data_IF_181565962394
#
_entry.id   IF_181565962394
#
_cell.length_a   1.000
_cell.length_b   1.000
_cell.length_c   1.000
_cell.angle_alpha   90.00
_cell.angle_beta   90.00
_cell.angle_gamma   90.00
#
_symmetry.space_group_name_H-M   'P 1'
#
loop_
_entity.id
_entity.type
_entity.pdbx_description
1 polymer ?
#
# COMPACT_ATOMS: atom_id res chain seq x y z
N UNK A 1 24.28 -3.70 47.10
CA UNK A 1 22.95 -3.25 47.48
C UNK A 1 22.83 -2.56 46.03
N UNK A 2 23.84 -1.83 45.44
CA UNK A 2 23.79 -1.08 44.49
C UNK A 2 22.96 -1.60 43.14
N UNK A 3 23.09 -2.85 42.61
CA UNK A 3 22.69 -3.75 41.60
C UNK A 3 20.94 -3.61 41.70
N UNK A 4 20.21 -3.82 42.84
CA UNK A 4 18.78 -4.50 42.60
C UNK A 4 18.45 -2.85 42.79
N UNK A 5 19.08 -1.36 42.84
CA UNK A 5 18.40 -0.30 43.06
C UNK A 5 18.42 0.26 41.68
N UNK A 6 19.02 0.00 40.65
CA UNK A 6 18.90 0.35 38.88
C UNK A 6 17.95 -0.35 38.59
N UNK A 7 18.13 -2.03 38.80
CA UNK A 7 16.69 -2.73 38.53
C UNK A 7 15.09 -2.45 38.59
N UNK A 8 15.02 -1.67 39.98
CA UNK A 8 13.86 -1.63 40.53
C UNK A 8 13.54 0.09 39.49
N UNK A 9 15.00 1.10 39.49
CA UNK A 9 14.27 2.31 39.18
C UNK A 9 14.23 2.46 37.26
N UNK A 10 15.07 1.46 36.15
CA UNK A 10 14.77 0.69 34.93
C UNK A 10 13.12 0.94 34.77
N UNK A 11 12.29 -0.61 36.07
CA UNK A 11 11.42 -1.05 35.61
C UNK A 11 10.08 -0.11 36.17
N UNK A 12 10.32 0.91 37.50
CA UNK A 12 9.33 2.42 37.62
C UNK A 12 9.55 3.28 36.21
N UNK A 13 10.78 3.04 35.11
CA UNK A 13 10.75 3.90 33.98
C UNK A 13 10.30 3.39 33.12
N UNK A 14 9.78 2.34 32.92
CA UNK A 14 9.05 1.23 31.79
C UNK A 14 7.89 1.11 32.36
N UNK A 15 7.37 1.34 33.24
CA UNK A 15 6.38 1.46 33.72
C UNK A 15 5.56 2.47 33.85
N UNK A 16 6.12 4.13 34.08
CA UNK A 16 5.78 5.41 33.85
C UNK A 16 5.63 5.90 32.02
N UNK A 17 6.50 5.48 31.22
CA UNK A 17 6.12 5.38 29.79
C UNK A 17 5.03 4.68 29.52
N UNK A 18 4.12 3.80 30.19
CA UNK A 18 3.06 3.14 29.50
C UNK A 18 1.63 3.95 30.05
N UNK A 19 1.57 4.95 30.85
CA UNK A 19 0.62 5.87 31.28
C UNK A 19 0.75 7.09 30.20
N UNK A 20 0.37 7.07 28.60
CA UNK A 20 0.32 8.07 27.61
C UNK A 20 -1.60 8.18 28.24
N UNK A 21 -1.90 9.72 28.56
CA UNK A 21 -3.01 10.09 29.08
C UNK A 21 -3.81 9.46 27.49
N UNK A 22 -4.44 8.55 27.31
CA UNK A 22 -5.39 8.41 26.55
C UNK A 22 -6.23 10.00 26.67
N UNK A 23 -5.92 10.84 25.96
CA UNK A 23 -6.56 11.19 25.85
C UNK A 23 -7.41 11.25 24.28
N UNK A 24 -8.55 10.98 24.87
CA UNK A 24 -9.17 10.92 23.65
C UNK A 24 -9.51 11.86 23.00
N UNK A 25 -8.58 12.12 21.45
CA UNK A 25 -8.97 12.90 20.57
C UNK A 25 -10.90 13.17 20.79
N UNK A 26 -11.02 13.72 21.23
CA UNK A 26 -12.77 13.97 20.55
C UNK A 26 -12.99 14.08 19.52
N UNK A 27 -12.88 12.88 18.46
CA UNK A 27 -13.39 13.15 17.47
C UNK A 27 -15.13 13.83 17.30
N UNK A 28 -14.19 14.95 16.85
CA UNK A 28 -15.40 15.93 16.36
C UNK A 28 -16.35 15.17 15.56
N UNK A 29 -17.41 14.80 15.92
CA UNK A 29 -18.60 14.14 14.88
C UNK A 29 -18.47 15.21 13.56
N UNK A 30 -18.17 14.67 12.46
CA UNK A 30 -18.00 15.02 11.06
C UNK A 30 -19.23 15.95 10.99
N UNK A 31 -19.45 17.25 10.78
CA UNK A 31 -20.53 18.25 10.60
C UNK A 31 -21.72 17.65 9.85
N UNK A 32 -21.25 16.95 8.53
CA UNK A 32 -22.20 16.07 7.69
C UNK A 32 -21.11 14.07 7.17
N UNK A 33 -21.98 13.63 6.65
CA UNK A 33 -22.00 12.85 6.14
C UNK A 33 -21.19 12.26 5.15
N UNK A 34 -21.89 13.37 3.69
CA UNK A 34 -22.33 13.01 2.79
C UNK A 34 -22.64 14.05 2.46
N UNK A 35 -21.84 14.71 0.86
CA UNK A 35 -22.37 15.57 -0.48
C UNK A 35 -22.79 14.98 -1.64
N UNK A 36 -23.86 15.54 -1.11
CA UNK A 36 -24.49 15.67 -2.61
C UNK A 36 -24.98 16.74 -3.66
N UNK A 37 -24.33 16.17 -5.16
CA UNK A 37 -24.58 17.06 -6.09
C UNK A 37 -25.39 16.54 -7.15
N UNK A 38 -25.40 17.64 -7.99
CA UNK A 38 -25.90 17.08 -9.74
C UNK A 38 -24.95 16.25 -10.38
N UNK A 39 -25.38 15.20 -11.06
CA UNK A 39 -24.79 14.71 -11.82
C UNK A 39 -24.49 14.68 -13.80
N UNK A 40 -25.00 16.11 -13.80
CA UNK A 40 -25.14 16.59 -15.23
C UNK A 40 -24.74 17.68 -15.77
N UNK A 41 -23.85 18.94 -14.74
CA UNK A 41 -22.93 19.68 -14.81
C UNK A 41 -21.64 19.17 -14.08
N UNK A 42 -20.69 18.79 -15.11
CA UNK A 42 -19.23 18.91 -14.00
C UNK A 42 -18.63 19.64 -13.33
N UNK A 43 -19.15 20.95 -13.41
CA UNK A 43 -18.47 22.58 -12.73
C UNK A 43 -18.89 21.80 -10.90
N UNK A 44 -19.95 21.52 -10.57
CA UNK A 44 -21.05 21.45 -9.51
C UNK A 44 -19.67 20.10 -8.98
N UNK A 45 -19.74 19.13 -9.43
CA UNK A 45 -18.85 17.91 -9.12
C UNK A 45 -17.81 19.02 -8.12
N UNK A 46 -16.67 19.21 -9.06
CA UNK A 46 -15.39 19.96 -8.78
C UNK A 46 -15.44 21.08 -8.01
N UNK A 47 -16.84 22.17 -8.06
CA UNK A 47 -16.29 22.77 -6.84
C UNK A 47 -16.76 22.31 -5.57
N UNK A 48 -17.15 21.32 -5.30
CA UNK A 48 -17.76 20.37 -4.30
C UNK A 48 -16.08 19.77 -3.57
N UNK A 49 -15.23 19.49 -4.80
CA UNK A 49 -13.90 18.76 -3.87
C UNK A 49 -12.66 18.91 -3.26
N UNK A 50 -13.00 20.44 -2.81
CA UNK A 50 -11.83 21.08 -1.85
C UNK A 50 -12.97 20.63 -0.40
N UNK A 51 -14.02 20.89 -0.58
CA UNK A 51 -15.12 20.76 0.70
C UNK A 51 -15.13 19.31 1.17
N UNK A 52 -15.22 18.29 -0.06
CA UNK A 52 -15.70 17.08 0.68
C UNK A 52 -14.01 16.75 1.09
N UNK A 53 -13.08 17.24 0.14
CA UNK A 53 -11.55 17.10 1.17
C UNK A 53 -11.17 17.75 2.80
N UNK A 54 -11.70 18.88 2.50
CA UNK A 54 -11.81 19.40 4.30
C UNK A 54 -11.96 18.84 5.07
N UNK A 55 -13.99 18.21 4.60
CA UNK A 55 -14.95 17.71 5.63
C UNK A 55 -14.34 16.01 5.83
N UNK A 56 -13.46 15.35 5.25
CA UNK A 56 -13.24 14.02 4.91
C UNK A 56 -14.60 12.80 4.47
N UNK A 57 -15.58 13.82 3.74
CA UNK A 57 -16.66 13.28 3.49
C UNK A 57 -17.03 12.40 2.04
N UNK A 58 -17.34 11.79 1.36
CA UNK A 58 -17.52 11.48 0.46
C UNK A 58 -18.59 12.09 -0.98
N UNK A 59 -18.26 12.13 -2.10
CA UNK A 59 -19.35 13.28 -2.86
C UNK A 59 -20.62 12.17 -3.79
N UNK A 60 -21.45 12.24 -3.56
CA UNK A 60 -22.67 11.55 -4.10
C UNK A 60 -23.48 12.02 -5.07
N UNK A 61 -22.74 12.29 -6.59
CA UNK A 61 -23.61 12.95 -7.92
C UNK A 61 -24.87 12.14 -7.87
N UNK A 62 -26.01 12.82 -7.87
CA UNK A 62 -27.28 12.20 -8.31
C UNK A 62 -28.44 13.30 -9.47
N UNK A 63 -28.92 12.49 -10.14
CA UNK A 63 -29.62 12.87 -10.72
C UNK A 63 -30.27 14.56 -10.53
N UNK A 64 -30.72 15.59 -11.03
CA UNK A 64 -31.28 16.85 -10.52
C UNK A 64 -32.59 16.79 -10.47
N UNK A 65 -33.32 16.06 -10.60
CA UNK A 65 -34.75 15.96 -10.64
C UNK A 65 -35.10 14.91 -9.88
N UNK A 66 -35.00 13.55 -9.70
CA UNK A 66 -35.65 12.56 -9.21
C UNK A 66 -34.11 11.11 -8.57
N UNK A 67 -34.25 10.78 -7.28
CA UNK A 67 -33.48 9.85 -7.09
C UNK A 67 -33.86 9.06 -7.49
N UNK A 68 -32.84 7.74 -8.34
CA UNK A 68 -33.32 6.79 -9.14
C UNK A 68 -33.51 5.56 -7.63
N UNK A 69 -34.32 4.17 -7.95
CA UNK A 69 -34.51 3.42 -6.67
C UNK A 69 -33.20 2.60 -6.54
N UNK A 70 -32.09 2.70 -7.37
CA UNK A 70 -30.37 2.27 -7.07
C UNK A 70 -30.17 3.38 -5.87
N UNK A 71 -30.29 4.33 -6.27
CA UNK A 71 -29.66 5.70 -5.76
C UNK A 71 -30.07 5.33 -3.74
N UNK A 72 -31.99 5.32 -4.49
CA UNK A 72 -32.47 5.75 -3.17
C UNK A 72 -32.58 4.33 -2.32
N UNK A 73 -31.95 2.85 -2.64
CA UNK A 73 -31.80 2.17 -1.55
C UNK A 73 -30.30 2.03 -1.11
N UNK A 74 -29.35 3.11 -1.62
CA UNK A 74 -27.99 3.01 -1.31
C UNK A 74 -28.12 4.37 0.00
N UNK A 75 -28.65 5.51 -0.18
CA UNK A 75 -28.72 6.43 1.10
C UNK A 75 -29.77 5.85 1.90
N UNK A 76 -31.10 5.12 1.92
CA UNK A 76 -31.53 4.84 3.06
C UNK A 76 -30.54 3.08 3.80
N UNK A 77 -29.32 2.72 2.95
CA UNK A 77 -29.00 1.99 3.62
C UNK A 77 -27.44 3.06 4.68
N UNK A 78 -27.08 3.95 3.53
CA UNK A 78 -26.46 4.96 4.93
C UNK A 78 -27.21 5.57 5.64
N UNK A 79 -28.75 5.72 6.05
CA UNK A 79 -29.51 6.39 6.76
C UNK A 79 -29.29 5.02 8.01
N UNK A 80 -29.15 3.77 7.91
CA UNK A 80 -29.01 2.59 8.76
C UNK A 80 -27.99 2.42 9.25
N UNK A 81 -27.33 2.92 8.47
CA UNK A 81 -25.44 2.66 9.32
C UNK A 81 -25.32 3.97 10.22
N UNK A 82 -26.04 5.07 10.18
CA UNK A 82 -26.10 6.10 11.38
C UNK A 82 -25.92 7.10 10.17
N UNK A 83 -25.72 7.25 9.28
CA UNK A 83 -25.73 8.81 8.25
C UNK A 83 -26.62 9.53 8.78
N UNK A 84 -26.78 10.94 9.30
CA UNK A 84 -27.52 11.44 9.52
C UNK A 84 -27.36 13.06 8.68
N UNK A 85 -26.49 13.49 8.57
CA UNK A 85 -26.33 15.14 7.73
C UNK A 85 -25.94 14.86 6.34
N UNK A 86 -26.67 15.54 6.05
CA UNK A 86 -26.53 15.81 4.20
C UNK A 86 -26.29 16.99 3.60
N UNK A 87 -25.14 17.34 3.03
CA UNK A 87 -25.03 18.91 2.52
C UNK A 87 -25.39 18.64 0.52
N UNK A 88 -26.07 19.59 0.22
CA UNK A 88 -26.26 19.85 -1.10
C UNK A 88 -25.77 21.19 -1.03
N UNK A 89 -25.22 20.59 -2.51
CA UNK A 89 -24.37 21.59 -2.94
C UNK A 89 -25.24 22.10 -4.46
N UNK A 90 -25.15 23.00 -4.75
CA UNK A 90 -26.48 23.96 -5.27
C UNK A 90 -27.80 24.32 -4.87
N UNK A 91 -28.25 25.09 -5.69
CA UNK A 91 -29.78 25.72 -5.63
C UNK A 91 -30.65 25.01 -5.95
N UNK A 92 -32.05 25.35 -5.50
CA UNK A 92 -33.04 24.62 -6.20
C UNK A 92 -33.04 24.23 -7.90
N UNK A 93 -32.29 24.80 -8.76
CA UNK A 93 -32.40 24.26 -10.12
C UNK A 93 -31.23 23.17 -10.29
N UNK A 94 -30.20 23.19 -9.54
CA UNK A 94 -29.12 21.97 -9.64
C UNK A 94 -29.59 21.08 -8.80
N UNK A 95 -30.33 21.37 -8.05
CA UNK A 95 -30.62 19.65 -7.29
C UNK A 95 -32.28 19.93 -6.94
N UNK A 96 -33.10 19.30 -7.18
CA UNK A 96 -34.45 20.09 -6.73
C UNK A 96 -34.89 19.96 -5.63
N UNK A 97 -36.02 20.42 -5.45
CA UNK A 97 -36.90 20.33 -3.88
C UNK A 97 -37.31 18.88 -3.74
N UNK A 98 -37.85 18.07 -4.90
CA UNK A 98 -38.13 16.90 -4.88
C UNK A 98 -36.67 16.02 -3.96
N UNK A 99 -35.82 15.87 -4.85
CA UNK A 99 -34.79 15.27 -4.20
C UNK A 99 -34.71 15.56 -2.54
N UNK A 100 -34.89 16.54 -2.42
CA UNK A 100 -34.49 17.10 -1.15
C UNK A 100 -35.52 16.44 0.06
N UNK A 101 -36.65 16.57 -0.96
CA UNK A 101 -37.78 16.22 0.11
C UNK A 101 -37.85 14.41 0.24
N UNK A 102 -37.15 13.89 -0.72
CA UNK A 102 -36.97 12.32 -0.27
C UNK A 102 -35.83 12.57 0.41
N UNK A 103 -34.79 12.69 0.73
CA UNK A 103 -34.00 12.81 1.85
C UNK A 103 -34.13 13.15 3.28
N UNK A 104 -34.96 14.19 3.26
CA UNK A 104 -35.90 14.37 4.51
C UNK A 104 -36.65 13.19 4.88
N UNK A 105 -37.41 12.58 3.91
CA UNK A 105 -38.08 11.22 4.16
C UNK A 105 -37.56 10.16 4.55
N UNK A 106 -36.06 9.79 4.13
CA UNK A 106 -35.06 8.65 4.13
C UNK A 106 -34.84 9.04 6.32
N UNK A 107 -34.79 10.68 6.55
CA UNK A 107 -34.67 10.52 7.89
C UNK A 107 -33.24 11.49 8.00
N UNK A 108 -32.58 11.97 6.75
CA UNK A 108 -31.56 12.83 6.55
C UNK A 108 -31.58 14.54 7.40
N UNK A 109 -30.57 15.10 7.90
CA UNK A 109 -30.82 16.27 7.86
C UNK A 109 -30.19 17.04 7.18
N UNK A 110 -30.44 17.74 6.06
CA UNK A 110 -30.27 19.07 5.14
C UNK A 110 -29.74 19.80 5.36
N UNK A 111 -28.39 20.62 5.08
CA UNK A 111 -28.47 21.95 4.61
C UNK A 111 -27.92 21.45 2.98
N UNK A 112 -28.03 23.11 2.39
CA UNK A 112 -28.29 23.33 1.04
C UNK A 112 -27.53 24.43 0.81
N UNK A 113 -26.70 24.73 0.30
CA UNK A 113 -25.48 26.04 -0.19
C UNK A 113 -25.69 25.79 -1.71
N UNK A 114 -26.12 26.73 -2.58
CA UNK A 114 -26.07 26.87 -3.82
C UNK A 114 -26.26 28.38 -3.99
N UNK A 115 -26.07 28.93 -5.17
CA UNK A 115 -26.15 30.44 -6.05
C UNK A 115 -26.79 29.81 -7.30
N UNK A 116 -26.93 31.29 -8.01
CA UNK A 116 -28.40 31.39 -9.28
C UNK A 116 -27.23 30.53 -9.85
N UNK A 117 -26.14 30.84 -10.06
CA UNK A 117 -25.08 30.58 -10.89
C UNK A 117 -23.94 29.91 -10.53
N UNK A 118 -22.90 29.28 -11.34
CA UNK A 118 -21.77 28.78 -10.54
C UNK A 118 -20.82 29.49 -9.74
N UNK A 119 -20.41 30.78 -10.30
CA UNK A 119 -19.60 31.39 -9.56
C UNK A 119 -20.14 31.88 -8.22
N UNK A 120 -21.54 31.58 -7.96
CA UNK A 120 -21.89 32.35 -6.40
C UNK A 120 -22.07 31.15 -5.85
N UNK A 121 -22.46 29.90 -6.03
CA UNK A 121 -21.99 28.60 -4.81
C UNK A 121 -20.54 28.77 -4.97
N UNK A 122 -19.62 28.67 -5.65
CA UNK A 122 -18.46 28.95 -4.92
C UNK A 122 -18.10 29.51 -4.25
N UNK A 123 -18.35 30.94 -4.32
CA UNK A 123 -18.52 31.90 -2.99
C UNK A 123 -18.98 31.68 -2.43
N UNK A 124 -20.51 31.37 -1.89
CA UNK A 124 -21.15 31.10 -1.21
C UNK A 124 -20.19 29.86 -0.35
N UNK A 125 -20.04 28.70 -0.84
CA UNK A 125 -19.09 27.36 -0.24
C UNK A 125 -17.93 28.04 0.74
N UNK A 126 -17.10 28.86 -0.20
CA UNK A 126 -15.98 29.84 0.54
C UNK A 126 -16.05 30.55 1.40
N UNK A 127 -17.43 31.17 1.71
CA UNK A 127 -17.52 31.62 2.83
C UNK A 127 -18.15 31.20 3.97
N UNK A 128 -19.22 29.86 3.19
CA UNK A 128 -19.36 29.07 4.43
C UNK A 128 -18.25 28.32 5.22
N UNK A 129 -17.18 27.96 4.54
CA UNK A 129 -16.10 26.82 4.90
C UNK A 129 -15.37 27.74 5.78
N UNK A 130 -14.73 28.63 5.21
CA UNK A 130 -14.16 30.01 5.30
C UNK A 130 -14.54 31.36 6.08
N UNK A 131 -15.15 31.20 7.59
CA UNK A 131 -16.10 32.43 8.20
C UNK A 131 -15.16 33.16 8.49
N UNK A 132 -13.71 33.13 8.85
CA UNK A 132 -12.82 33.87 9.50
C UNK A 132 -11.51 34.45 8.31
N UNK A 133 -11.98 34.18 7.13
CA UNK A 133 -10.93 34.59 6.26
C UNK A 133 -10.49 33.20 5.64
N UNK A 134 -9.11 33.55 4.53
CA UNK A 134 -8.42 32.53 4.21
C UNK A 134 -7.09 32.97 3.74
N UNK A 135 -5.97 33.23 4.13
CA UNK A 135 -4.62 33.44 3.75
C UNK A 135 -4.16 33.80 2.34
N UNK A 136 -4.78 32.66 1.75
CA UNK A 136 -4.86 32.27 0.13
C UNK A 136 -6.31 31.96 -0.48
N UNK A 137 -6.46 32.55 -1.48
CA UNK A 137 -7.55 31.66 -2.38
C UNK A 137 -7.29 31.81 -3.69
N UNK A 138 -7.80 31.17 -4.10
CA UNK A 138 -7.35 30.05 -5.40
C UNK A 138 -8.75 30.27 -6.62
N UNK A 139 -8.59 31.36 -7.54
CA UNK A 139 -9.78 31.32 -8.53
C UNK A 139 -9.72 30.63 -10.00
N UNK A 140 -10.20 30.15 -10.51
CA UNK A 140 -10.25 29.82 -12.12
C UNK A 140 -11.54 30.06 -13.21
N UNK A 141 -11.49 30.17 -14.16
CA UNK A 141 -12.27 29.98 -14.98
C UNK A 141 -13.73 29.35 -14.98
N UNK A 142 -14.80 29.56 -14.47
CA UNK A 142 -16.31 28.98 -14.37
C UNK A 142 -16.61 28.27 -15.47
N UNK A 143 -15.95 28.30 -16.90
CA UNK A 143 -15.88 28.26 -18.16
C UNK A 143 -15.44 27.18 -18.87
N UNK A 144 -13.60 27.02 -18.00
CA UNK A 144 -13.03 26.51 -18.27
C UNK A 144 -13.37 24.99 -17.05
N UNK A 145 -13.16 24.03 -17.26
CA UNK A 145 -13.25 22.75 -16.61
C UNK A 145 -11.71 22.33 -16.66
N UNK A 146 -11.21 22.24 -17.35
CA UNK A 146 -9.44 21.11 -17.10
C UNK A 146 -9.21 22.83 -16.08
N UNK A 147 -9.14 24.33 -16.24
CA UNK A 147 -8.33 24.89 -15.41
C UNK A 147 -9.35 24.70 -13.78
N UNK A 148 -10.69 24.70 -14.02
CA UNK A 148 -11.56 24.45 -12.45
C UNK A 148 -10.91 23.22 -11.78
N UNK A 149 -10.53 22.56 -12.43
CA UNK A 149 -10.42 21.02 -11.94
C UNK A 149 -8.85 21.28 -11.48
N UNK A 150 -7.67 21.40 -12.21
CA UNK A 150 -6.35 21.92 -11.63
C UNK A 150 -6.97 23.31 -10.61
N UNK A 151 -7.35 23.56 -10.30
CA UNK A 151 -7.48 24.86 -8.98
C UNK A 151 -8.17 23.91 -7.83
N UNK A 152 -9.15 23.46 -8.13
CA UNK A 152 -9.79 21.95 -7.56
C UNK A 152 -8.59 21.19 -6.56
N UNK A 153 -8.00 20.69 -7.53
CA UNK A 153 -6.77 20.01 -6.78
C UNK A 153 -5.66 21.00 -6.23
N UNK A 154 -5.07 22.04 -6.31
CA UNK A 154 -4.65 23.02 -5.37
C UNK A 154 -5.59 23.62 -4.16
N UNK A 155 -6.68 23.99 -4.34
CA UNK A 155 -7.39 24.27 -2.97
C UNK A 155 -7.40 22.84 -2.65
N UNK A 156 -7.31 21.53 -2.61
CA UNK A 156 -7.20 20.36 -2.14
C UNK A 156 -6.20 20.71 -1.15
N UNK A 157 -5.07 20.50 -1.59
CA UNK A 157 -3.75 20.41 -1.12
C UNK A 157 -3.09 21.50 -0.33
N UNK A 158 -3.71 22.17 -0.46
CA UNK A 158 -2.97 23.57 0.29
C UNK A 158 -4.46 24.03 1.43
N UNK A 159 -5.73 23.67 1.34
CA UNK A 159 -6.43 23.75 1.63
C UNK A 159 -7.06 25.36 1.94
N UNK A 160 -7.47 25.71 0.50
CA UNK A 160 -7.41 27.13 0.05
C UNK A 160 -8.56 27.28 -0.11
N UNK A 161 -9.45 28.24 0.09
CA UNK A 161 -11.13 28.59 -0.65
C UNK A 161 -10.80 28.25 -2.02
N UNK A 162 -11.78 27.89 -2.78
CA UNK A 162 -12.00 27.36 -4.71
C UNK A 162 -12.89 28.82 -4.87
N UNK A 163 -12.33 29.99 -5.63
CA UNK A 163 -13.80 30.41 -6.39
C UNK A 163 -13.64 30.43 -7.62
N UNK A 164 -14.65 30.76 -8.50
CA UNK A 164 -15.05 30.47 -9.79
C UNK A 164 -15.60 32.04 -10.31
N UNK A 165 -14.43 32.36 -11.91
CA UNK A 165 -14.77 33.64 -12.24
C UNK A 165 -15.78 33.62 -13.64
N UNK A 166 -15.63 34.67 -14.25
CA UNK A 166 -16.66 34.84 -15.72
C UNK A 166 -14.50 34.66 -16.84
N UNK A 167 -14.73 34.23 -18.06
CA UNK A 167 -13.59 34.16 -18.32
C UNK A 167 -12.98 35.69 -18.55
N UNK A 168 -13.42 36.77 -18.67
CA UNK A 168 -13.43 38.27 -19.09
C UNK A 168 -13.66 38.91 -18.11
N UNK A 169 -14.15 38.81 -17.39
CA UNK A 169 -14.09 39.84 -16.08
C UNK A 169 -14.56 38.70 -14.63
N UNK A 170 -14.00 40.11 -13.70
CA UNK A 170 -14.07 38.93 -12.36
C UNK A 170 -15.97 39.59 -11.79
N UNK A 171 -16.46 37.83 -11.60
CA UNK A 171 -17.90 38.10 -11.37
C UNK A 171 -17.75 38.77 -9.92
N UNK A 172 -19.01 39.75 -9.81
CA UNK A 172 -19.51 40.13 -8.58
C UNK A 172 -19.63 39.23 -7.38
N UNK A 173 -20.09 38.05 -7.12
CA UNK A 173 -19.82 37.07 -6.28
C UNK A 173 -18.53 36.34 -5.88
N UNK A 174 -17.68 36.38 -6.66
CA UNK A 174 -16.09 36.53 -6.85
C UNK A 174 -15.72 37.45 -5.70
N UNK A 175 -15.68 39.04 -6.46
CA UNK A 175 -15.03 39.84 -5.74
C UNK A 175 -15.34 40.14 -4.43
N UNK A 176 -16.87 40.05 -4.12
CA UNK A 176 -17.45 40.01 -2.74
C UNK A 176 -16.82 39.12 -2.04
N UNK A 177 -16.98 37.73 -2.35
CA UNK A 177 -15.82 36.32 -1.93
C UNK A 177 -14.63 36.97 -1.26
N UNK A 178 -13.85 37.50 -2.18
CA UNK A 178 -12.51 37.96 -1.44
C UNK A 178 -12.19 39.15 -1.09
N UNK A 179 -13.01 39.92 -1.00
CA UNK A 179 -13.30 40.89 0.10
C UNK A 179 -13.49 40.34 1.27
N UNK A 180 -14.38 39.86 1.50
CA UNK A 180 -14.68 39.08 2.95
C UNK A 180 -13.80 38.07 3.35
N UNK A 181 -13.28 37.64 2.53
CA UNK A 181 -11.69 36.44 2.52
C UNK A 181 -10.85 37.06 3.04
N UNK A 182 -10.95 38.32 3.02
CA UNK A 182 -9.67 39.19 2.74
C UNK A 182 -8.01 38.00 2.93
N UNK A 183 -7.80 37.74 1.77
CA UNK A 183 -6.55 36.77 1.72
C UNK A 183 -5.55 37.85 1.04
N UNK A 184 -4.47 37.61 1.89
CA UNK A 184 -3.06 38.31 1.49
C UNK A 184 -2.77 37.76 0.07
N UNK A 185 -2.71 36.88 -0.62
CA UNK A 185 -2.66 36.56 -2.00
C UNK A 185 -3.75 35.89 -2.43
N UNK A 186 -4.12 35.50 -3.99
CA UNK A 186 -4.62 35.55 -5.08
C UNK A 186 -3.98 34.65 -6.21
N UNK A 187 -4.89 33.62 -6.35
CA UNK A 187 -3.78 32.51 -6.77
C UNK A 187 -4.75 32.00 -8.02
N UNK A 188 -4.17 32.28 -9.14
CA UNK A 188 -5.37 32.51 -10.64
C UNK A 188 -4.43 31.20 -11.51
N UNK A 189 -5.28 30.32 -11.63
CA UNK A 189 -5.35 28.67 -12.86
C UNK A 189 -5.74 28.88 -13.69
N UNK A 190 -4.71 28.41 -14.43
CA UNK A 190 -5.24 27.95 -15.59
C UNK A 190 -5.54 29.47 -17.15
N UNK A 191 -5.86 28.71 -18.30
CA UNK A 191 -5.76 29.88 -19.29
C UNK A 191 -6.95 30.43 -20.00
N UNK A 192 -8.38 29.50 -19.03
CA UNK A 192 -9.32 30.40 -19.79
C UNK A 192 -9.79 31.60 -18.64
N UNK A 193 -9.27 32.79 -18.38
CA UNK A 193 -8.90 34.10 -17.73
C UNK A 193 -8.79 34.79 -18.59
N UNK A 194 -9.41 35.76 -18.63
CA UNK A 194 -8.32 37.34 -19.65
C UNK A 194 -7.58 38.00 -18.20
N UNK A 195 -6.80 38.77 -18.61
CA UNK A 195 -5.76 39.69 -17.77
C UNK A 195 -6.37 40.87 -17.20
N UNK A 196 -7.82 41.13 -17.75
CA UNK A 196 -8.47 42.02 -17.08
C UNK A 196 -9.11 41.34 -15.85
N UNK A 197 -9.57 40.39 -15.73
CA UNK A 197 -9.78 39.56 -13.88
C UNK A 197 -8.34 39.99 -13.29
N UNK A 198 -7.41 39.31 -13.56
CA UNK A 198 -6.18 39.73 -12.63
C UNK A 198 -5.90 41.72 -12.63
N UNK A 199 -6.24 42.39 -13.28
CA UNK A 199 -5.99 43.79 -13.18
C UNK A 199 -7.03 43.94 -12.02
N UNK A 200 -8.44 43.32 -12.36
CA UNK A 200 -9.64 43.96 -11.29
C UNK A 200 -9.03 43.93 -9.97
N UNK A 201 -8.51 42.27 -9.62
CA UNK A 201 -8.07 41.47 -8.58
C UNK A 201 -7.26 42.18 -7.72
N UNK A 202 -6.03 42.97 -8.43
CA UNK A 202 -4.75 43.67 -8.43
C UNK A 202 -5.58 45.34 -7.64
N UNK A 203 -6.20 45.73 -8.82
CA UNK A 203 -6.87 47.31 -8.41
C UNK A 203 -8.00 47.02 -7.07
N UNK A 204 -8.31 46.39 -6.45
CA UNK A 204 -9.16 45.85 -5.13
C UNK A 204 -7.80 45.45 -4.06
N UNK A 205 -6.41 45.73 -4.67
CA UNK A 205 -5.50 45.49 -3.09
C UNK A 205 -4.51 44.14 -2.81
N UNK A 206 -5.31 43.72 -3.83
CA UNK A 206 -4.78 42.48 -3.70
C UNK A 206 -3.64 41.56 -4.18
N UNK A 207 -2.73 41.09 -3.48
CA UNK A 207 -1.55 39.92 -4.59
C UNK A 207 -1.93 39.30 -5.00
N UNK A 208 -1.37 39.31 -6.56
CA UNK A 208 -2.08 37.86 -7.58
C UNK A 208 -0.47 37.01 -7.67
N UNK A 209 -0.95 35.76 -7.95
CA UNK A 209 0.02 34.66 -8.97
C UNK A 209 -0.47 33.96 -9.73
N UNK A 210 -0.37 34.37 -10.63
CA UNK A 210 -0.59 33.06 -12.33
C UNK A 210 -0.29 32.33 -12.30
N UNK A 211 -0.67 31.40 -12.14
CA UNK A 211 0.64 29.88 -12.67
C UNK A 211 0.52 29.57 -13.86
N UNK A 212 -0.43 30.18 -14.92
CA UNK A 212 0.32 29.60 -16.30
C UNK A 212 1.58 30.72 -16.84
N UNK A 213 1.54 32.23 -15.73
CA UNK A 213 2.66 32.72 -16.50
C UNK A 213 3.97 32.25 -15.56
N UNK A 214 3.87 31.68 -14.54
CA UNK A 214 4.55 31.47 -13.63
C UNK A 214 5.36 29.85 -13.65
N UNK A 215 4.82 29.28 -14.47
CA UNK A 215 5.37 27.67 -14.68
C UNK A 215 6.30 27.72 -15.41
N UNK A 216 7.60 27.57 -15.11
CA UNK A 216 8.63 26.71 -16.07
C UNK A 216 8.31 25.35 -15.64
N UNK A 217 7.48 25.05 -17.12
CA UNK A 217 7.51 23.27 -17.71
C UNK A 217 8.58 22.46 -17.03
N UNK A 218 9.01 21.75 -15.96
CA UNK A 218 9.98 21.30 -16.08
C UNK A 218 9.04 19.72 -16.37
N UNK A 219 8.63 19.24 -17.38
CA UNK A 219 8.70 17.83 -18.00
C UNK A 219 9.55 16.94 -17.07
N UNK A 220 8.87 16.25 -16.42
CA UNK A 220 9.97 15.20 -15.62
C UNK A 220 10.01 14.31 -17.18
N UNK A 221 11.42 14.13 -17.05
CA UNK A 221 11.75 12.96 -18.09
C UNK A 221 11.38 11.72 -17.60
N UNK A 222 10.81 10.79 -18.17
CA UNK A 222 10.08 9.40 -18.36
C UNK A 222 11.69 8.88 -17.42
N UNK A 223 11.05 8.36 -16.20
CA UNK A 223 12.15 7.73 -15.28
C UNK A 223 12.92 6.51 -16.65
N UNK A 224 13.98 6.82 -16.49
CA UNK A 224 14.96 6.20 -17.19
C UNK A 224 14.97 4.55 -17.13
N UNK A 225 14.26 3.86 -18.19
CA UNK A 225 13.84 2.63 -18.12
C UNK A 225 14.89 1.61 -17.86
N UNK A 226 14.76 0.76 -16.39
CA UNK A 226 15.35 -0.49 -15.90
C UNK A 226 16.71 -0.67 -16.78
N UNK A 227 18.07 -0.18 -16.06
CA UNK A 227 18.99 -0.28 -16.86
C UNK A 227 19.31 -2.00 -16.65
N UNK A 228 18.92 -2.64 -17.73
CA UNK A 228 19.33 -4.17 -18.18
C UNK A 228 20.91 -4.15 -17.73
N UNK A 229 21.62 -3.68 -18.16
CA UNK A 229 22.92 -4.13 -17.63
C UNK A 229 23.46 -4.03 -16.63
N UNK A 230 23.12 -3.21 -15.40
CA UNK A 230 22.73 -3.09 -13.91
C UNK A 230 21.90 -4.51 -13.41
N UNK A 231 21.09 -4.80 -14.14
CA UNK A 231 20.53 -6.41 -13.38
C UNK A 231 21.14 -7.24 -14.20
N UNK A 232 21.30 -7.48 -15.38
CA UNK A 232 22.63 -8.65 -15.84
C UNK A 232 23.62 -8.53 -14.99
N UNK A 233 24.51 -7.61 -14.63
CA UNK A 233 25.48 -7.42 -13.55
C UNK A 233 25.23 -8.22 -12.04
N UNK A 234 24.20 -7.60 -11.83
CA UNK A 234 23.80 -8.52 -10.64
C UNK A 234 23.29 -9.95 -10.17
N UNK A 235 22.74 -10.31 -11.32
CA UNK A 235 22.27 -11.76 -11.74
C UNK A 235 23.63 -12.49 -11.63
N UNK A 236 24.57 -11.88 -12.80
CA UNK A 236 25.89 -12.43 -12.90
C UNK A 236 26.76 -12.60 -11.59
N UNK A 237 26.79 -11.93 -10.50
CA UNK A 237 27.32 -11.37 -9.49
C UNK A 237 26.44 -12.80 -8.30
N UNK A 238 25.44 -12.34 -8.60
CA UNK A 238 24.46 -13.72 -7.30
C UNK A 238 25.05 -15.16 -7.85
N UNK A 239 24.94 -15.27 -9.29
CA UNK A 239 25.85 -16.73 -9.67
C UNK A 239 27.10 -17.35 -9.94
N UNK A 240 28.10 -15.93 -9.62
CA UNK A 240 29.38 -16.00 -9.42
C UNK A 240 29.54 -16.38 -7.61
N UNK A 241 28.65 -15.86 -7.27
CA UNK A 241 28.52 -16.71 -5.81
C UNK A 241 27.86 -17.91 -5.67
N UNK A 242 26.62 -17.80 -5.72
CA UNK A 242 26.24 -19.33 -5.57
C UNK A 242 26.54 -20.53 -6.47
N UNK A 243 27.30 -20.61 -7.63
CA UNK A 243 27.66 -21.43 -8.25
C UNK A 243 28.69 -22.21 -7.52
N UNK A 244 30.22 -21.33 -7.06
CA UNK A 244 31.45 -22.12 -6.39
C UNK A 244 31.18 -22.61 -5.02
N UNK A 245 29.97 -22.24 -4.22
CA UNK A 245 29.35 -22.53 -3.19
C UNK A 245 28.79 -23.87 -3.17
N UNK A 246 28.02 -24.22 -4.31
CA UNK A 246 27.07 -24.96 -4.34
C UNK A 246 28.37 -25.70 -4.99
N UNK A 247 28.88 -25.90 -5.45
CA UNK A 247 29.91 -27.06 -5.99
C UNK A 247 30.83 -27.54 -4.52
N UNK A 248 31.41 -26.07 -4.06
CA UNK A 248 31.99 -26.43 -2.23
C UNK A 248 31.55 -27.90 -1.42
N UNK A 249 29.94 -27.67 -1.34
CA UNK A 249 28.92 -28.29 -0.81
C UNK A 249 29.22 -29.44 -1.17
N UNK A 250 28.82 -29.76 -2.58
CA UNK A 250 28.58 -31.04 -3.30
C UNK A 250 29.95 -31.55 -3.21
N UNK A 251 31.42 -31.24 -3.31
CA UNK A 251 32.67 -31.94 -3.70
C UNK A 251 32.77 -31.92 -2.10
N UNK A 252 32.00 -31.42 -1.11
CA UNK A 252 32.47 -31.97 0.35
C UNK A 252 31.49 -32.80 0.56
N UNK A 253 30.37 -33.02 0.37
CA UNK A 253 29.48 -34.26 0.55
C UNK A 253 30.17 -35.26 -0.31
N UNK A 254 30.66 -35.42 -1.27
CA UNK A 254 31.69 -36.56 -1.75
C UNK A 254 32.46 -36.91 -1.33
N UNK A 255 32.90 -36.15 -1.24
CA UNK A 255 34.38 -36.90 0.18
C UNK A 255 34.26 -37.43 1.06
N UNK A 256 32.74 -36.98 1.76
CA UNK A 256 32.29 -37.61 2.84
C UNK A 256 31.69 -39.30 2.38
N UNK A 257 31.63 -39.48 1.62
CA UNK A 257 31.07 -40.47 0.88
C UNK A 257 32.14 -41.81 0.50
N UNK A 258 33.39 -41.08 0.64
CA UNK A 258 34.72 -41.94 0.36
C UNK A 258 35.35 -42.66 1.61
N UNK A 259 35.05 -43.99 2.16
CA UNK A 259 35.68 -44.66 3.28
C UNK A 259 36.87 -45.28 2.59
N UNK A 260 38.19 -45.04 3.23
CA UNK A 260 39.10 -46.06 3.60
C UNK A 260 39.00 -47.05 3.78
N UNK A 261 38.97 -48.41 3.50
CA UNK A 261 38.63 -49.95 3.85
C UNK A 261 39.80 -50.20 5.28
N UNK A 262 40.54 -49.49 5.68
CA UNK A 262 41.50 -49.33 6.33
C UNK A 262 41.18 -49.46 7.89
N UNK A 263 40.09 -48.29 8.18
CA UNK A 263 39.33 -47.96 9.30
C UNK A 263 38.22 -48.75 9.94
N UNK A 264 38.44 -50.20 8.89
CA UNK A 264 37.45 -51.01 9.35
C UNK A 264 38.83 -51.83 9.84
N UNK A 265 38.02 -52.88 11.24
CA UNK A 265 38.38 -53.93 11.52
C UNK A 265 38.56 -54.92 10.53
N UNK A 266 39.96 -55.85 11.37
CA UNK A 266 40.49 -57.27 10.08
C UNK A 266 39.12 -57.75 9.77
N UNK A 267 38.12 -58.37 10.62
CA UNK A 267 36.97 -59.05 10.31
C UNK A 267 35.82 -58.06 9.96
N UNK A 268 35.44 -56.96 9.72
CA UNK A 268 34.86 -56.21 8.61
C UNK A 268 35.43 -55.94 8.05
N UNK A 269 36.88 -56.17 7.64
CA UNK A 269 37.40 -55.82 6.37
C UNK A 269 37.12 -56.56 5.30
N UNK A 270 37.20 -58.16 5.65
CA UNK A 270 36.86 -59.45 5.08
C UNK A 270 35.65 -59.34 4.59
N UNK A 271 34.35 -58.74 5.53
CA UNK A 271 32.69 -59.12 5.05
C UNK A 271 32.41 -57.82 4.33
N UNK A 272 33.11 -56.80 4.22
CA UNK A 272 33.20 -55.55 3.23
C UNK A 272 34.01 -55.70 2.10
N UNK A 273 34.90 -57.02 1.64
CA UNK A 273 35.36 -57.10 0.70
C UNK A 273 34.22 -58.61 -0.24
N UNK A 274 33.57 -59.14 0.33
CA UNK A 274 32.97 -60.20 0.21
C UNK A 274 31.94 -59.32 -0.40
N UNK A 275 31.10 -58.35 -0.05
CA UNK A 275 30.31 -57.81 -0.23
C UNK A 275 30.41 -56.81 -1.60
N UNK A 276 31.99 -56.24 -1.57
CA UNK A 276 32.33 -55.36 -2.99
C UNK A 276 32.10 -56.00 -3.92
N UNK A 277 32.69 -57.78 -3.47
CA UNK A 277 33.17 -58.23 -5.07
C UNK A 277 31.80 -58.88 -5.48
N UNK A 278 30.85 -58.87 -5.19
CA UNK A 278 29.28 -59.28 -5.55
C UNK A 278 28.53 -58.02 -6.17
N UNK A 279 29.70 -56.86 -5.68
CA UNK A 279 29.24 -55.55 -6.92
C UNK A 279 28.21 -54.78 -5.39
N UNK A 280 28.40 -54.76 -4.31
CA UNK A 280 27.75 -54.03 -3.39
C UNK A 280 26.66 -54.23 -2.87
N UNK A 281 26.22 -55.30 -3.49
CA UNK A 281 24.95 -56.06 -2.95
C UNK A 281 24.87 -57.51 -2.70
N UNK A 282 24.61 -58.14 -1.49
CA UNK A 282 24.50 -59.55 -1.45
C UNK A 282 23.63 -59.92 -0.08
N UNK A 283 22.97 -61.07 -0.37
CA UNK A 283 21.97 -61.52 0.41
C UNK A 283 23.24 -62.14 1.73
N UNK A 284 22.45 -61.22 3.21
CA UNK A 284 22.97 -61.97 4.03
C UNK A 284 23.50 -63.29 4.36
N UNK A 285 22.34 -64.41 4.17
CA UNK A 285 22.19 -65.66 4.05
C UNK A 285 23.77 -66.25 3.67
N UNK A 286 24.28 -65.46 2.16
CA UNK A 286 25.47 -65.92 1.17
C UNK A 286 26.90 -65.56 1.96
N UNK A 287 26.84 -64.79 3.31
CA UNK A 287 27.95 -64.15 3.60
C UNK A 287 28.70 -65.13 4.67
N UNK A 288 28.06 -65.86 5.32
CA UNK A 288 29.12 -67.21 6.00
C UNK A 288 29.73 -67.74 4.95
N UNK A 289 29.45 -68.23 3.96
CA UNK A 289 29.71 -69.51 2.91
C UNK A 289 31.09 -68.35 2.17
N UNK A 290 31.08 -67.09 1.94
CA UNK A 290 31.92 -66.02 1.27
C UNK A 290 32.99 -65.90 2.26
N UNK A 291 32.91 -65.56 3.62
CA UNK A 291 33.59 -64.88 4.70
C UNK A 291 34.41 -66.19 5.65
N UNK A 292 33.09 -67.15 5.50
CA UNK A 292 34.09 -68.40 6.52
C UNK A 292 33.54 -68.04 8.44
N UNK A 293 32.72 -67.15 8.13
CA UNK A 293 32.07 -66.79 9.62
C UNK A 293 31.06 -67.27 10.14
N UNK A 294 30.64 -67.85 11.43
CA UNK A 294 29.18 -68.32 11.60
C UNK A 294 28.34 -67.31 11.49
N UNK A 295 27.12 -67.62 10.79
CA UNK A 295 25.57 -66.54 11.41
C UNK A 295 25.52 -65.78 12.14
N UNK A 296 25.86 -65.89 13.70
CA UNK A 296 25.93 -64.90 14.57
C UNK A 296 26.43 -64.36 14.41
N UNK A 297 28.57 -64.47 14.34
CA UNK A 297 29.45 -63.40 13.47
C UNK A 297 29.38 -62.20 12.36
N UNK A 298 28.52 -63.08 11.50
CA UNK A 298 27.87 -62.29 10.61
C UNK A 298 26.95 -60.97 11.10
N UNK A 299 26.09 -61.53 11.46
CA UNK A 299 24.81 -60.62 12.04
C UNK A 299 25.57 -59.42 12.88
N UNK A 300 26.20 -59.80 13.91
CA UNK A 300 27.06 -58.88 14.44
C UNK A 300 27.83 -57.83 13.57
N UNK A 301 28.51 -58.53 12.99
CA UNK A 301 29.55 -57.45 11.86
C UNK A 301 28.70 -56.84 11.40
N UNK A 302 27.59 -57.21 10.84
CA UNK A 302 26.34 -56.38 9.63
C UNK A 302 25.86 -54.96 10.68
N UNK A 303 25.49 -55.65 11.54
CA UNK A 303 24.58 -54.37 12.54
C UNK A 303 25.83 -53.06 12.84
N UNK A 304 27.09 -53.73 13.43
CA UNK A 304 28.27 -53.07 13.61
C UNK A 304 28.56 -51.88 12.28
N UNK A 305 28.69 -52.78 11.25
CA UNK A 305 28.76 -51.69 10.01
C UNK A 305 27.47 -50.97 9.21
N UNK A 306 26.23 -51.52 9.78
CA UNK A 306 25.26 -50.28 9.68
C UNK A 306 25.38 -49.21 10.98
N UNK A 307 25.75 -49.27 11.79
CA UNK A 307 25.98 -48.65 13.10
C UNK A 307 27.08 -47.35 12.39
N UNK A 308 27.69 -47.63 11.71
CA UNK A 308 28.84 -46.90 11.02
C UNK A 308 28.73 -46.34 9.24
N UNK A 309 27.30 -46.54 9.30
CA UNK A 309 26.54 -45.80 8.09
C UNK A 309 26.86 -46.59 7.04
N UNK A 310 27.79 -47.61 7.21
CA UNK A 310 28.54 -48.20 5.79
C UNK A 310 28.08 -49.31 4.63
N UNK A 311 26.66 -49.76 5.85
CA UNK A 311 25.54 -50.70 4.98
C UNK A 311 24.40 -50.52 5.34
N UNK A 312 23.66 -50.87 4.65
CA UNK A 312 22.09 -51.22 4.64
C UNK A 312 21.28 -52.15 5.02
N UNK A 313 20.28 -52.23 5.34
CA UNK A 313 19.66 -53.82 5.18
C UNK A 313 18.28 -53.40 5.20
N UNK A 314 17.56 -54.26 3.82
CA UNK A 314 16.27 -54.39 3.20
C UNK A 314 16.06 -55.94 3.49
N UNK A 315 14.84 -56.08 4.18
CA UNK A 315 14.31 -57.25 4.57
C UNK A 315 13.79 -57.42 3.44
N UNK A 316 13.97 -58.71 3.00
CA UNK A 316 13.76 -59.83 0.88
C UNK A 316 13.20 -61.01 1.36
N UNK A 317 11.71 -61.43 1.62
CA UNK A 317 11.15 -62.92 2.43
C UNK A 317 11.62 -63.29 3.65
N UNK A 318 12.47 -64.31 3.54
CA UNK A 318 13.18 -65.13 4.90
C UNK A 318 14.27 -64.37 5.06
N UNK A 319 15.29 -63.48 4.93
CA UNK A 319 16.44 -62.88 4.73
C UNK A 319 16.48 -61.38 4.44
N UNK A 320 17.63 -60.58 4.79
CA UNK A 320 18.28 -59.85 4.77
C UNK A 320 19.14 -59.38 3.45
N UNK A 321 18.60 -58.09 2.30
CA UNK A 321 19.61 -57.83 1.68
C UNK A 321 20.76 -56.56 2.55
N UNK A 322 22.03 -57.16 2.23
CA UNK A 322 23.06 -55.96 2.47
C UNK A 322 23.68 -55.31 1.32
N UNK A 323 23.46 -53.69 1.19
CA UNK A 323 24.03 -52.94 0.21
C UNK A 323 24.68 -52.22 1.37
N UNK A 324 26.14 -51.77 0.66
CA UNK A 324 27.21 -50.89 0.23
C UNK A 324 25.97 -49.10 0.52
N UNK A 325 26.45 -48.65 1.26
CA UNK A 325 25.94 -46.94 1.21
C UNK A 325 27.00 -45.63 0.93
N UNK A 326 28.39 -46.60 1.31
CA UNK A 326 29.15 -45.54 0.84
C UNK A 326 30.59 -45.94 -0.06
N UNK A 327 31.16 -45.36 -0.86
CA UNK A 327 32.01 -45.60 -1.74
C UNK A 327 33.29 -46.10 -1.10
N UNK A 328 33.54 -47.40 -1.09
CA UNK A 328 34.70 -47.90 -0.42
C UNK A 328 36.48 -47.98 -0.92
N UNK A 329 37.02 -47.08 -0.73
CA UNK A 329 38.31 -47.12 -1.14
C UNK A 329 39.00 -47.88 -0.82
N UNK A 330 39.92 -49.04 -1.72
CA UNK A 330 40.70 -49.94 -1.39
C UNK A 330 42.26 -49.09 -2.05
N UNK A 331 43.18 -48.86 -1.23
CA UNK A 331 44.20 -48.56 -1.70
C UNK A 331 44.66 -49.77 -2.31
N UNK A 332 46.01 -49.96 -3.20
CA UNK A 332 46.40 -51.15 -3.79
C UNK A 332 48.00 -50.56 -3.26
#
# INVERSE_FOLDING_TARGET
MVKRAIALVLILFMVSSLTLPLSAAQEETPKYDLIIVRNDDLIDYIVAWPYAKMLGVPILPVDPKELDPGTLAQLQSYAQFGWSHVLIIGDSQAVSNEVQDELLNIGFVVERIGGAVRTETAAKLALHFYPNGAETVVVASSSDYGSALAAARWAMNYGDPLLLTQEDALSDSTANAIQKLNPDLVILIGAGMSKDVQKKIESLGYETYWVKENIEITVPKPEEGTNWVMVIAAVMLSLAVAVPVSLYYAKKRWAANKVPIEVLTEKERIVVRAILERGGIVKQEELPELTGYSRPTISRIIQELEKKELVTREKVGKTFIVKLTKEIVIRD
#
